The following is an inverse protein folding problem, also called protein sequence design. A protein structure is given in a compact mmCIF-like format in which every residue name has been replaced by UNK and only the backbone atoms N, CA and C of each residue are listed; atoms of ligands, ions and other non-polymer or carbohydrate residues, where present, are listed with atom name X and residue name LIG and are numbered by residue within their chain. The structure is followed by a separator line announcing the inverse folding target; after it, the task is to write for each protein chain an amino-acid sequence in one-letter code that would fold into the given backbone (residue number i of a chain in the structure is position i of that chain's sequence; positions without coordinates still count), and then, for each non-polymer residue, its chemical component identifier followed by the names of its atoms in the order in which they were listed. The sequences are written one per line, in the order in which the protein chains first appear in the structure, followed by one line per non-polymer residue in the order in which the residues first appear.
data_IF_761516685025
#
_entry.id   IF_761516685025
#
_cell.length_a   1.000
_cell.length_b   1.000
_cell.length_c   1.000
_cell.angle_alpha   90.00
_cell.angle_beta   90.00
_cell.angle_gamma   90.00
#
_symmetry.space_group_name_H-M   'P 1'
#
loop_
_entity.id
_entity.type
_entity.pdbx_description
1 polymer ?
#
# COMPACT_ATOMS: atom_id res chain seq x y z
N UNK A 1 -32.46 15.56 -3.43
CA UNK A 1 -32.38 14.04 -3.18
C UNK A 1 -31.73 13.94 -1.96
N UNK A 2 -32.04 12.65 -1.02
CA UNK A 2 -31.39 12.32 -0.08
C UNK A 2 -29.59 12.04 -0.17
N UNK A 3 -29.12 12.32 0.65
CA UNK A 3 -27.40 11.88 0.48
C UNK A 3 -27.36 10.41 0.18
N UNK A 4 -28.14 9.95 0.86
CA UNK A 4 -28.10 8.03 0.22
C UNK A 4 -28.33 7.95 -1.09
N UNK A 5 -29.60 8.72 -1.70
CA UNK A 5 -29.76 8.33 -2.78
C UNK A 5 -28.40 8.81 -3.82
N UNK A 6 -27.62 9.74 -3.45
CA UNK A 6 -26.27 10.19 -4.35
C UNK A 6 -24.96 9.24 -4.02
N UNK A 7 -24.94 7.73 -3.16
CA UNK A 7 -24.13 7.32 -2.65
C UNK A 7 -24.05 6.20 -3.65
N UNK A 8 -22.20 5.69 -4.45
CA UNK A 8 -22.57 4.54 -5.14
C UNK A 8 -21.00 4.48 -4.44
N UNK A 9 -20.46 3.14 -4.90
CA UNK A 9 -19.82 1.67 -4.22
C UNK A 9 -18.17 2.75 -4.68
N UNK A 10 -18.72 3.49 -6.07
CA UNK A 10 -17.46 4.09 -6.89
C UNK A 10 -17.14 5.71 -5.54
N UNK A 11 -18.21 6.23 -5.94
CA UNK A 11 -17.80 7.49 -4.54
C UNK A 11 -17.93 7.21 -3.13
N UNK A 12 -18.00 6.08 -2.42
CA UNK A 12 -17.55 5.69 -1.60
C UNK A 12 -16.32 4.93 -1.19
N UNK A 13 -15.64 4.64 -2.45
CA UNK A 13 -14.39 4.14 -2.53
C UNK A 13 -13.36 4.94 -2.92
N UNK A 14 -13.99 6.24 -3.66
CA UNK A 14 -13.22 7.53 -3.82
C UNK A 14 -13.01 8.65 -2.84
N UNK A 15 -14.00 8.03 -1.77
CA UNK A 15 -14.34 9.44 -0.99
C UNK A 15 -13.20 8.55 0.86
N UNK A 16 -12.82 7.55 0.77
CA UNK A 16 -12.50 6.67 1.93
C UNK A 16 -11.20 6.24 1.57
N UNK A 17 -10.73 6.50 0.45
CA UNK A 17 -9.11 5.38 0.40
C UNK A 17 -8.33 6.60 -0.29
N UNK A 18 -6.79 6.09 -0.19
CA UNK A 18 -5.76 5.23 0.81
C UNK A 18 -6.44 5.64 2.08
N UNK A 19 -5.85 4.85 3.33
CA UNK A 19 -6.64 5.43 4.56
C UNK A 19 -6.55 6.20 5.31
N UNK A 20 -5.17 7.01 5.16
CA UNK A 20 -4.66 7.98 5.27
C UNK A 20 -4.80 9.20 4.57
N UNK A 21 -5.12 9.04 3.59
CA UNK A 21 -5.53 10.09 2.47
C UNK A 21 -3.83 10.72 2.01
N UNK A 22 -3.88 12.29 2.23
CA UNK A 22 -2.65 13.04 1.75
C UNK A 22 -1.60 13.21 3.51
N UNK A 23 -2.19 12.29 4.51
CA UNK A 23 -1.60 13.29 5.63
C UNK A 23 0.07 12.37 5.54
N UNK A 24 0.63 11.67 5.29
CA UNK A 24 1.97 11.22 5.43
C UNK A 24 2.79 11.84 4.41
N UNK A 25 2.23 12.03 3.53
CA UNK A 25 2.67 12.84 1.94
C UNK A 25 2.93 14.39 2.62
N UNK A 26 2.19 15.16 3.61
CA UNK A 26 2.27 16.46 3.97
C UNK A 26 3.12 16.15 5.10
N UNK A 27 3.55 15.21 5.82
CA UNK A 27 4.47 15.04 6.90
C UNK A 27 5.66 15.10 6.75
N UNK A 28 5.88 14.13 5.01
CA UNK A 28 7.32 14.15 4.67
C UNK A 28 7.65 15.36 3.55
N UNK A 29 6.65 15.95 3.19
CA UNK A 29 6.91 17.62 2.29
C UNK A 29 7.44 18.17 3.42
N UNK A 30 6.78 18.20 4.69
CA UNK A 30 7.25 19.14 5.42
C UNK A 30 8.09 18.94 6.31
N UNK A 31 8.91 17.95 6.51
CA UNK A 31 10.00 17.16 7.33
C UNK A 31 11.38 18.01 7.29
N UNK A 32 11.94 18.83 7.95
CA UNK A 32 13.44 19.59 7.64
C UNK A 32 14.48 18.40 8.16
N UNK A 33 15.18 17.82 7.68
CA UNK A 33 15.87 17.02 8.19
C UNK A 33 17.49 17.33 8.65
N UNK A 34 17.67 17.38 9.39
CA UNK A 34 18.45 18.22 10.15
C UNK A 34 20.39 17.81 9.20
N UNK A 35 21.15 18.47 9.05
CA UNK A 35 22.30 18.37 8.99
C UNK A 35 23.31 16.88 9.67
N UNK A 36 23.60 16.40 8.79
CA UNK A 36 24.52 15.10 9.02
C UNK A 36 23.56 13.79 9.47
N UNK A 37 22.25 14.21 9.35
CA UNK A 37 20.88 12.81 9.25
C UNK A 37 20.57 12.60 7.86
N UNK A 38 18.97 11.66 8.22
CA UNK A 38 18.75 11.11 7.26
C UNK A 38 17.41 10.70 7.85
N UNK A 39 15.86 11.18 7.41
CA UNK A 39 14.56 10.65 7.80
C UNK A 39 14.03 9.37 7.16
N UNK A 40 13.53 8.46 7.09
CA UNK A 40 12.54 7.41 6.68
C UNK A 40 11.09 7.39 7.43
N UNK A 41 10.41 6.79 6.29
CA UNK A 41 8.65 6.48 6.26
C UNK A 41 8.73 5.12 6.30
N UNK A 42 7.99 4.44 6.75
CA UNK A 42 7.93 2.59 6.09
C UNK A 42 6.46 2.87 5.74
N UNK A 43 5.84 2.69 4.53
CA UNK A 43 5.01 3.33 3.83
C UNK A 43 4.32 1.62 3.62
N UNK A 44 4.79 0.84 4.28
CA UNK A 44 4.54 -0.43 4.14
C UNK A 44 4.73 -2.09 3.48
N UNK A 45 4.51 -3.15 3.68
CA UNK A 45 5.88 -4.08 3.28
C UNK A 45 7.17 -4.24 3.63
N UNK A 46 7.87 -3.79 2.50
CA UNK A 46 9.22 -3.26 2.48
C UNK A 46 9.41 -1.66 2.05
N UNK A 47 8.42 -1.50 1.61
CA UNK A 47 8.26 0.15 1.08
C UNK A 47 8.72 0.91 1.91
N UNK A 48 9.54 2.17 2.04
CA UNK A 48 10.34 3.10 2.33
C UNK A 48 10.61 4.34 1.52
N UNK A 49 9.87 5.81 2.03
CA UNK A 49 10.46 6.35 1.48
C UNK A 49 11.43 7.02 2.41
N UNK A 50 12.75 7.70 2.04
CA UNK A 50 13.82 8.05 2.37
C UNK A 50 14.06 9.65 2.14
N UNK A 51 14.32 10.36 2.73
CA UNK A 51 14.60 12.09 2.69
C UNK A 51 16.16 12.47 3.67
N UNK A 52 17.17 12.97 2.46
CA UNK A 52 18.01 13.07 3.14
C UNK A 52 17.75 14.87 3.18
N UNK A 53 19.22 15.48 4.53
CA UNK A 53 19.27 16.60 4.88
C UNK A 53 19.52 17.64 3.96
N UNK A 54 19.83 17.01 2.05
CA UNK A 54 19.83 18.18 1.20
C UNK A 54 18.28 18.01 0.17
N UNK A 55 17.21 17.42 0.56
CA UNK A 55 15.62 17.38 0.35
C UNK A 55 16.21 16.31 -0.62
N UNK A 56 16.90 15.57 -1.34
CA UNK A 56 16.58 15.00 -1.90
C UNK A 56 15.81 13.40 -1.47
N UNK A 57 14.90 13.04 -2.24
CA UNK A 57 14.05 11.66 -1.74
C UNK A 57 14.18 10.53 -2.78
N UNK A 58 13.95 9.70 -2.01
CA UNK A 58 13.84 8.36 -2.48
C UNK A 58 12.99 7.37 -2.06
N UNK A 59 12.35 6.77 -3.48
CA UNK A 59 11.68 5.74 -3.15
C UNK A 59 11.95 3.91 -3.14
N UNK A 60 12.06 3.69 -2.30
CA UNK A 60 12.35 2.16 -2.26
C UNK A 60 11.10 0.77 -2.20
N UNK A 61 11.33 -0.02 -3.11
CA UNK A 61 10.00 -1.11 -3.15
C UNK A 61 8.88 -0.73 -2.37
N UNK A 62 8.50 0.48 -3.18
CA UNK A 62 6.96 1.12 -2.68
C UNK A 62 5.53 0.09 -3.45
N UNK A 63 4.86 -0.43 -2.97
CA UNK A 63 3.86 -1.55 -3.08
C UNK A 63 2.75 -1.22 -2.62
N UNK A 64 1.62 -0.90 -3.41
CA UNK A 64 0.03 0.11 -3.34
C UNK A 64 -0.47 -0.94 -3.35
N UNK A 65 -0.11 -2.24 -4.35
CA UNK A 65 -1.16 -2.93 -3.90
C UNK A 65 -1.64 -3.80 -3.38
N UNK A 66 -2.52 -4.95 -3.56
CA UNK A 66 -3.36 -5.90 -2.62
C UNK A 66 -3.16 -6.75 -2.77
N UNK A 67 -3.66 -7.87 -1.41
CA UNK A 67 -3.68 -9.42 -1.32
C UNK A 67 -4.83 -9.95 -2.13
N UNK A 68 -5.22 -10.92 -1.76
CA UNK A 68 -6.56 -11.75 -2.58
C UNK A 68 -7.73 -10.92 -1.90
N UNK A 69 -8.52 -10.88 -3.39
CA UNK A 69 -10.04 -9.87 -2.56
C UNK A 69 -11.26 -10.82 -3.26
N UNK A 70 -10.53 -12.43 -3.25
CA UNK A 70 -11.88 -13.22 -3.76
C UNK A 70 -11.53 -14.39 -3.69
N UNK A 71 -12.70 -15.69 -3.13
CA UNK A 71 -11.85 -16.87 -2.75
C UNK A 71 -12.83 -17.70 -4.30
N UNK A 72 -13.10 -16.88 -5.40
CA UNK A 72 -13.13 -17.66 -7.07
C UNK A 72 -12.00 -18.49 -7.39
N UNK A 73 -11.23 -18.10 -7.63
CA UNK A 73 -9.99 -18.82 -7.91
C UNK A 73 -9.67 -19.92 -6.90
N UNK A 74 -9.78 -21.13 -7.26
CA UNK A 74 -9.42 -22.57 -5.93
C UNK A 74 -8.04 -22.47 -6.07
N UNK A 75 -7.35 -22.69 -7.11
CA UNK A 75 -5.64 -23.15 -7.14
C UNK A 75 -4.89 -21.76 -7.48
N UNK A 76 -3.64 -22.20 -6.76
CA UNK A 76 -2.45 -21.25 -7.24
C UNK A 76 -1.66 -21.67 -8.93
N UNK A 77 -2.11 -20.77 -9.70
CA UNK A 77 -1.12 -20.57 -11.01
C UNK A 77 -0.09 -21.44 -11.41
N UNK A 78 -0.39 -22.39 -12.37
CA UNK A 78 1.16 -22.85 -12.77
C UNK A 78 2.70 -22.60 -12.30
N UNK A 79 3.17 -23.01 -12.27
CA UNK A 79 4.75 -22.08 -11.52
C UNK A 79 5.02 -21.47 -10.41
N UNK A 80 3.63 -21.01 -9.83
CA UNK A 80 3.61 -20.12 -9.49
C UNK A 80 4.95 -20.16 -7.86
N UNK A 81 5.70 -19.81 -7.25
CA UNK A 81 6.73 -20.12 -6.77
C UNK A 81 6.66 -20.83 -5.48
N UNK A 82 5.39 -20.58 -5.15
CA UNK A 82 4.80 -21.64 -3.69
C UNK A 82 4.13 -22.41 -4.00
N UNK A 83 3.80 -22.72 -5.09
CA UNK A 83 3.37 -23.88 -5.95
C UNK A 83 4.50 -25.25 -6.11
N UNK A 84 5.78 -24.48 -6.84
CA UNK A 84 7.01 -25.31 -6.94
C UNK A 84 7.60 -25.33 -5.75
N UNK A 85 7.83 -24.66 -4.75
CA UNK A 85 8.90 -25.05 -3.75
C UNK A 85 8.07 -26.03 -2.55
N UNK A 86 6.58 -25.70 -2.51
CA UNK A 86 6.18 -26.59 -1.35
C UNK A 86 5.24 -27.77 -2.38
N UNK A 87 4.91 -27.70 -3.22
CA UNK A 87 4.18 -28.57 -4.18
C UNK A 87 2.73 -28.73 -3.53
N UNK A 88 2.40 -27.45 -2.55
CA UNK A 88 0.78 -27.17 -2.49
C UNK A 88 0.44 -26.58 -3.96
N UNK A 89 -1.03 -27.08 -4.17
CA UNK A 89 -1.82 -26.24 -5.05
C UNK A 89 -3.22 -25.40 -5.07
N UNK A 90 -3.45 -25.25 -3.37
CA UNK A 90 -4.46 -24.60 -3.24
C UNK A 90 -4.36 -23.29 -2.95
N UNK A 91 -5.21 -22.10 -3.56
CA UNK A 91 -4.75 -20.66 -3.30
C UNK A 91 -4.12 -20.26 -1.88
N UNK A 92 -3.11 -19.28 -1.99
CA UNK A 92 -2.87 -19.07 -0.83
C UNK A 92 -3.87 -17.99 -0.26
N UNK A 93 -3.98 -17.89 1.34
CA UNK A 93 -4.74 -16.73 1.47
C UNK A 93 -4.15 -15.70 2.35
N UNK A 94 -3.21 -15.35 1.46
CA UNK A 94 -2.08 -14.27 1.51
C UNK A 94 -3.13 -12.69 1.03
N UNK A 95 -3.79 -12.20 2.38
CA UNK A 95 -4.74 -11.14 2.45
C UNK A 95 -3.70 -9.85 2.74
N UNK A 96 -3.77 -8.69 2.08
CA UNK A 96 -3.12 -7.73 2.85
C UNK A 96 -3.76 -7.00 4.56
N UNK A 97 -3.33 -7.04 5.34
CA UNK A 97 -3.71 -6.70 6.49
C UNK A 97 -3.43 -5.11 6.92
N UNK A 98 -2.31 -4.43 6.44
CA UNK A 98 -2.10 -3.25 6.30
C UNK A 98 -2.46 -2.29 5.39
N UNK A 99 -3.00 -0.49 6.14
CA UNK A 99 -3.45 0.07 5.76
C UNK A 99 -2.85 0.71 4.06
N UNK A 100 -3.35 1.33 3.03
CA UNK A 100 -2.24 1.98 2.81
C UNK A 100 -2.23 3.24 2.85
N UNK A 101 -0.99 3.91 3.55
CA UNK A 101 -0.95 5.11 4.50
C UNK A 101 -0.04 6.38 3.63
N UNK A 102 -0.22 5.98 2.10
CA UNK A 102 0.84 7.22 1.84
C UNK A 102 -0.11 7.24 0.58
N UNK A 103 -0.85 8.27 -0.24
CA UNK A 103 -1.44 8.22 -1.47
C UNK A 103 -0.17 8.69 -2.25
N UNK A 104 -0.24 7.54 -3.62
CA UNK A 104 1.12 6.75 -4.27
C UNK A 104 0.68 8.16 -5.46
#
# INVERSE_FOLDING_TARGET
MSQVDEITREKWILGAFPEWGTWLNEEIDQEVVEKGTFAMWWIGCTGLWVKTENNTNIAVDLWFGNGKRSKKTKEMAPFHQMRNMTGGRMTQPNLRAAPIVYDP
#
